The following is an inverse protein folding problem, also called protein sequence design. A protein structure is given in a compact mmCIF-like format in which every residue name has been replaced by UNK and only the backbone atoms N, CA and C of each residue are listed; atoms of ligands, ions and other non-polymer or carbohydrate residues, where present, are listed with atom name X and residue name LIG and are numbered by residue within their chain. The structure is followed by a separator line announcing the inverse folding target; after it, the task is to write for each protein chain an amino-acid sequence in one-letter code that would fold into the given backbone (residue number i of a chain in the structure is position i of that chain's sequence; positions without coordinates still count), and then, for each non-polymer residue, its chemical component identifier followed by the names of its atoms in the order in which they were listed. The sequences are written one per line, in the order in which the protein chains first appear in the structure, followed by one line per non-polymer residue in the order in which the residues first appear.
data_IF_363325475381
#
_entry.id   IF_363325475381
#
_cell.length_a   1.000
_cell.length_b   1.000
_cell.length_c   1.000
_cell.angle_alpha   90.00
_cell.angle_beta   90.00
_cell.angle_gamma   90.00
#
_symmetry.space_group_name_H-M   'P 1'
#
loop_
_entity.id
_entity.type
_entity.pdbx_description
1 polymer ?
#
# COMPACT_ATOMS: atom_id res chain seq x y z
N UNK A 1 -7.80 18.46 10.00
CA UNK A 1 -6.32 19.11 10.43
C UNK A 1 -5.12 18.19 10.25
N UNK A 2 -4.74 17.17 11.06
CA UNK A 2 -4.13 16.49 11.32
C UNK A 2 -3.38 16.02 9.59
N UNK A 3 -4.32 15.82 8.54
CA UNK A 3 -3.95 15.04 7.46
C UNK A 3 -2.52 15.70 6.76
N UNK A 4 -2.19 17.15 6.74
CA UNK A 4 -1.92 18.36 5.79
C UNK A 4 -0.87 17.97 6.99
N UNK A 5 -0.56 18.26 7.77
CA UNK A 5 1.02 17.88 8.47
C UNK A 5 1.92 16.41 8.26
N UNK A 6 1.37 15.01 8.29
CA UNK A 6 1.69 14.68 8.13
C UNK A 6 2.66 14.44 6.82
N UNK A 7 1.31 14.92 5.49
CA UNK A 7 1.96 14.89 4.19
C UNK A 7 3.44 15.38 3.98
N UNK A 8 3.19 16.94 4.78
CA UNK A 8 4.49 17.01 4.25
C UNK A 8 5.83 16.40 5.54
N UNK A 9 5.23 16.28 6.26
CA UNK A 9 6.75 15.58 6.76
C UNK A 9 6.83 14.34 6.18
N UNK A 10 5.66 13.42 5.53
CA UNK A 10 5.97 12.64 4.44
C UNK A 10 7.07 13.01 3.38
N UNK A 11 6.64 13.93 2.59
CA UNK A 11 7.54 14.57 1.84
C UNK A 11 8.99 14.81 2.05
N UNK A 12 9.00 15.37 3.30
CA UNK A 12 10.88 15.77 4.04
C UNK A 12 11.04 14.57 4.29
N UNK A 13 10.60 13.60 5.09
CA UNK A 13 11.19 12.20 5.03
C UNK A 13 11.81 11.48 3.48
N UNK A 14 10.71 11.20 2.77
CA UNK A 14 11.21 10.82 1.42
C UNK A 14 12.35 11.94 0.75
N UNK A 15 12.16 13.16 0.64
CA UNK A 15 13.45 14.05 0.31
C UNK A 15 14.81 13.27 1.03
N UNK A 16 14.55 13.51 2.57
CA UNK A 16 16.05 13.19 3.35
C UNK A 16 16.50 12.32 2.59
N UNK A 17 15.43 11.04 2.83
CA UNK A 17 15.79 9.59 2.53
C UNK A 17 16.70 9.28 1.07
N UNK A 18 15.88 9.96 0.54
CA UNK A 18 16.59 10.14 -1.19
C UNK A 18 17.59 10.70 -1.54
N UNK A 19 18.23 11.73 -0.08
CA UNK A 19 19.44 12.93 -0.46
C UNK A 19 20.21 12.05 0.59
N UNK A 20 20.21 10.90 1.16
CA UNK A 20 21.35 10.04 1.41
C UNK A 20 21.70 9.25 0.73
N UNK A 21 20.87 8.54 0.05
CA UNK A 21 21.01 7.70 -1.53
C UNK A 21 21.43 8.49 -2.40
N UNK A 22 21.48 9.46 -2.69
CA UNK A 22 21.96 10.38 -3.93
C UNK A 22 23.69 10.76 -3.32
N UNK A 23 23.55 11.08 -1.99
CA UNK A 23 25.24 11.52 -1.35
C UNK A 23 25.85 10.20 -1.98
N UNK A 24 25.47 8.83 -1.55
CA UNK A 24 26.61 7.88 -1.32
C UNK A 24 26.60 7.42 -2.63
N UNK A 25 25.91 7.94 -3.83
CA UNK A 25 25.95 7.73 -5.31
C UNK A 25 27.09 8.98 -5.65
N UNK A 26 26.77 10.31 -5.06
CA UNK A 26 28.25 11.28 -5.98
C UNK A 26 29.48 11.03 -5.06
N UNK A 27 29.37 10.22 -4.10
CA UNK A 27 30.63 9.69 -3.48
C UNK A 27 31.60 9.37 -3.82
N UNK A 28 30.61 8.57 -4.87
CA UNK A 28 31.42 7.36 -5.76
C UNK A 28 32.03 7.82 -7.09
N UNK A 29 31.17 8.79 -7.43
CA UNK A 29 31.57 9.40 -8.86
C UNK A 29 32.92 10.04 -8.65
N UNK A 30 33.07 10.60 -7.70
CA UNK A 30 33.95 11.90 -7.33
C UNK A 30 34.21 13.11 -8.39
N UNK A 31 33.26 13.49 -8.49
CA UNK A 31 33.05 14.63 -9.55
C UNK A 31 32.44 15.98 -8.05
N UNK A 32 31.40 15.20 -6.94
CA UNK A 32 31.84 16.32 -5.91
C UNK A 32 32.99 16.62 -4.71
N UNK A 33 33.35 17.59 -4.76
CA UNK A 33 34.42 17.68 -3.78
C UNK A 33 34.27 17.22 -2.35
N UNK A 34 35.04 16.62 -1.97
CA UNK A 34 34.89 15.90 -0.51
C UNK A 34 34.22 17.05 0.29
N UNK A 35 34.97 18.53 0.55
CA UNK A 35 34.29 18.69 1.37
C UNK A 35 32.89 19.63 1.61
N UNK A 36 32.36 19.58 0.31
CA UNK A 36 30.80 19.58 -0.01
C UNK A 36 29.88 18.41 0.13
N UNK A 37 30.48 17.48 0.22
CA UNK A 37 29.81 16.12 0.47
C UNK A 37 29.61 16.23 1.91
N UNK A 38 30.79 16.22 2.74
CA UNK A 38 30.98 16.13 4.15
C UNK A 38 30.00 17.23 4.73
N UNK A 39 29.81 18.53 4.30
CA UNK A 39 28.68 19.74 4.75
C UNK A 39 27.54 19.10 4.65
N UNK A 40 27.41 18.50 3.42
CA UNK A 40 25.75 17.86 3.20
C UNK A 40 25.17 16.88 3.96
N UNK A 41 26.25 15.81 4.43
CA UNK A 41 26.64 14.68 5.42
C UNK A 41 26.51 15.67 6.63
N UNK A 42 26.90 16.29 7.26
CA UNK A 42 26.77 17.24 8.40
C UNK A 42 25.10 17.77 8.77
N UNK A 43 24.88 17.94 7.84
CA UNK A 43 23.07 18.71 7.67
C UNK A 43 22.31 17.92 7.78
N UNK A 44 22.10 16.51 7.20
CA UNK A 44 21.37 15.24 7.14
C UNK A 44 21.67 14.67 8.53
N UNK A 45 22.53 14.64 8.84
CA UNK A 45 22.83 14.34 10.08
C UNK A 45 22.95 15.02 11.23
N UNK A 46 22.33 16.37 11.41
CA UNK A 46 21.76 17.02 12.58
C UNK A 46 20.58 16.78 13.24
N UNK A 47 21.17 17.00 14.45
CA UNK A 47 19.83 17.10 15.01
C UNK A 47 18.47 17.20 14.79
N UNK A 48 18.50 18.39 13.94
CA UNK A 48 17.54 18.78 13.21
C UNK A 48 16.96 17.50 12.38
N UNK A 49 17.44 17.46 11.51
CA UNK A 49 17.22 16.18 10.65
C UNK A 49 16.75 14.60 11.43
N UNK A 50 17.39 14.56 12.16
CA UNK A 50 17.26 13.05 13.15
C UNK A 50 16.19 13.54 13.95
N UNK A 51 15.50 14.43 14.51
CA UNK A 51 14.47 14.97 15.14
C UNK A 51 13.17 15.00 14.48
N UNK A 52 13.12 15.86 13.35
CA UNK A 52 12.29 15.17 12.53
C UNK A 52 12.02 14.05 11.71
N UNK A 53 12.80 13.45 11.51
CA UNK A 53 12.96 12.37 10.90
C UNK A 53 12.27 11.44 12.28
N UNK A 54 12.68 11.06 13.61
CA UNK A 54 11.67 10.44 14.72
C UNK A 54 10.63 11.09 14.96
N UNK A 55 10.45 12.37 14.77
CA UNK A 55 9.13 12.75 15.28
C UNK A 55 8.38 12.08 13.86
N UNK A 56 8.94 12.14 12.77
CA UNK A 56 7.86 11.65 11.54
C UNK A 56 7.60 10.04 12.03
N UNK A 57 8.39 9.30 11.95
CA UNK A 57 8.50 7.82 12.54
C UNK A 57 7.26 7.95 13.66
N UNK A 58 7.29 8.68 14.76
CA UNK A 58 6.50 8.48 15.80
C UNK A 58 5.60 8.63 15.33
N UNK A 59 5.10 9.67 14.34
CA UNK A 59 3.74 10.10 14.30
C UNK A 59 2.94 9.18 13.04
N UNK A 60 3.86 8.53 12.39
CA UNK A 60 3.39 7.49 11.31
C UNK A 60 2.87 6.30 12.67
N UNK A 61 3.24 6.10 13.46
CA UNK A 61 3.58 4.97 14.40
C UNK A 61 2.37 4.68 14.92
N UNK A 62 2.44 6.28 15.75
CA UNK A 62 0.74 6.56 16.56
C UNK A 62 -0.62 6.60 15.56
N UNK A 63 -0.30 7.01 14.49
CA UNK A 63 -1.70 7.12 13.35
C UNK A 63 -2.47 6.23 12.61
N UNK A 64 -2.26 4.82 14.15
CA UNK A 64 -2.64 3.64 13.42
C UNK A 64 -1.88 3.27 12.16
N UNK A 65 -0.96 3.42 12.08
CA UNK A 65 -0.01 2.83 10.83
C UNK A 65 -0.50 2.09 9.67
N UNK A 66 -0.61 3.39 8.60
CA UNK A 66 -0.80 2.95 7.04
C UNK A 66 -2.25 3.36 6.23
N UNK A 67 -2.83 4.51 7.01
CA UNK A 67 -3.85 5.03 6.35
C UNK A 67 -3.75 5.92 5.38
N UNK A 68 -2.85 5.99 4.75
CA UNK A 68 -1.95 6.67 3.18
C UNK A 68 -1.80 5.88 2.26
N UNK A 69 -2.55 6.30 1.36
CA UNK A 69 -2.17 5.42 -0.19
C UNK A 69 -0.88 5.51 -0.60
N UNK A 70 -0.48 4.88 -0.75
CA UNK A 70 1.27 4.06 -1.37
C UNK A 70 1.19 3.48 -2.83
N UNK A 71 2.05 3.55 -3.66
CA UNK A 71 2.05 2.89 -4.78
C UNK A 71 3.02 1.58 -4.42
N UNK A 72 2.61 0.75 -5.51
CA UNK A 72 3.22 -0.69 -4.93
C UNK A 72 3.62 -1.14 -6.84
N UNK A 73 4.99 -1.19 -6.98
CA UNK A 73 4.84 -1.81 -8.50
C UNK A 73 5.27 -3.12 -8.44
N UNK A 74 4.54 -3.98 -8.96
CA UNK A 74 5.05 -5.41 -9.20
C UNK A 74 5.00 -6.14 -10.63
N UNK A 75 6.03 -6.75 -11.13
CA UNK A 75 6.26 -7.44 -12.40
C UNK A 75 4.81 -8.64 -12.59
N UNK A 76 4.25 -8.40 -13.47
CA UNK A 76 3.23 -9.17 -14.24
C UNK A 76 4.29 -10.67 -14.90
N UNK A 77 3.68 -11.85 -13.97
CA UNK A 77 4.18 -13.13 -15.18
C UNK A 77 3.12 -13.76 -15.46
N UNK A 78 3.31 -14.80 -15.97
CA UNK A 78 2.16 -15.77 -16.29
C UNK A 78 1.39 -16.59 -15.51
N UNK A 79 2.01 -16.45 -13.93
CA UNK A 79 1.61 -16.83 -12.75
C UNK A 79 0.58 -15.89 -12.32
N UNK A 80 0.81 -14.66 -12.69
CA UNK A 80 -0.46 -13.45 -12.68
C UNK A 80 0.51 -12.78 -11.39
N UNK A 81 -0.12 -11.92 -10.29
CA UNK A 81 0.52 -10.88 -9.63
C UNK A 81 0.65 -11.69 -8.08
N UNK A 82 0.00 -12.89 -7.51
CA UNK A 82 0.27 -13.28 -6.74
C UNK A 82 -0.84 -12.89 -5.40
N UNK A 83 -2.08 -12.57 -5.54
CA UNK A 83 -2.64 -12.24 -4.87
C UNK A 83 -4.57 -12.47 -4.98
N UNK A 84 -5.27 -12.10 -4.26
CA UNK A 84 -6.73 -12.09 -3.97
C UNK A 84 -7.43 -10.60 -3.75
N UNK A 85 -8.68 -10.15 -4.98
CA UNK A 85 -9.34 -9.46 -3.99
C UNK A 85 -10.55 -10.23 -3.74
N UNK A 86 -11.41 -9.39 -3.03
CA UNK A 86 -12.60 -9.46 -2.58
C UNK A 86 -13.59 -7.79 -2.58
N UNK A 87 -14.62 -8.09 -2.17
CA UNK A 87 -15.60 -6.43 -2.27
C UNK A 87 -16.02 -6.22 -3.23
N UNK A 88 -16.80 -5.25 -3.72
CA UNK A 88 -16.87 -4.72 -4.56
C UNK A 88 -18.42 -4.03 -4.68
N UNK A 89 -18.65 -2.83 -5.72
CA UNK A 89 -19.99 -2.22 -5.19
C UNK A 89 -21.05 -3.09 -5.05
N UNK A 90 -21.12 -3.87 -5.77
CA UNK A 90 -22.21 -5.03 -5.77
C UNK A 90 -22.91 -5.84 -4.25
N UNK A 91 -21.55 -5.70 -3.72
CA UNK A 91 -21.43 -5.56 -2.06
C UNK A 91 -21.38 -4.66 -1.04
N UNK A 92 -21.90 -3.65 -1.63
CA UNK A 92 -21.91 -1.90 -1.06
C UNK A 92 -20.32 -2.35 0.04
N UNK A 93 -19.27 -2.39 -0.99
CA UNK A 93 -18.18 -2.73 -0.12
C UNK A 93 -16.99 -2.22 -1.40
N UNK A 94 -15.78 -1.68 -0.72
CA UNK A 94 -14.56 -1.71 -1.40
C UNK A 94 -14.11 -2.70 -1.55
N UNK A 95 -12.62 -2.77 -2.69
CA UNK A 95 -12.22 -3.65 -2.85
C UNK A 95 -11.22 -3.80 -2.63
N UNK A 96 -10.85 -4.93 -1.92
CA UNK A 96 -9.79 -5.24 -0.98
C UNK A 96 -8.64 -6.76 -1.12
N UNK A 97 -7.56 -6.29 -1.06
CA UNK A 97 -6.60 -7.98 -1.07
C UNK A 97 -7.06 -8.62 0.01
N UNK A 98 -7.72 -9.68 -0.37
CA UNK A 98 -7.93 -10.56 0.71
C UNK A 98 -7.07 -11.85 1.57
N UNK A 99 -6.24 -12.19 0.17
CA UNK A 99 -5.35 -12.92 0.47
C UNK A 99 -3.70 -12.41 -0.42
N UNK A 100 -2.40 -12.63 0.33
CA UNK A 100 -1.21 -12.93 -0.33
C UNK A 100 -1.17 -14.44 -0.81
N UNK A 101 -0.49 -14.83 -1.94
CA UNK A 101 -0.25 -16.27 -2.07
C UNK A 101 0.92 -16.37 -1.74
N UNK A 102 1.36 -17.49 -0.91
CA UNK A 102 2.70 -17.88 -0.43
C UNK A 102 3.85 -18.13 -1.47
N UNK A 103 5.26 -17.80 -1.81
CA UNK A 103 5.86 -17.98 -2.18
C UNK A 103 5.20 -17.10 -3.66
N UNK A 104 4.41 -16.30 -4.57
CA UNK A 104 3.89 -15.93 -5.51
C UNK A 104 4.84 -14.66 -5.53
N UNK A 105 4.57 -13.46 -6.07
CA UNK A 105 4.92 -11.91 -6.74
C UNK A 105 4.78 -10.82 -5.72
N UNK A 106 3.11 -11.16 -5.13
CA UNK A 106 3.18 -9.80 -4.08
C UNK A 106 4.18 -10.28 -2.89
N UNK A 107 4.35 -11.69 -2.64
CA UNK A 107 4.86 -12.01 -1.37
C UNK A 107 5.75 -11.99 -1.36
N UNK A 108 6.70 -12.58 -2.65
CA UNK A 108 8.30 -12.29 -2.56
C UNK A 108 8.84 -10.99 -2.33
N UNK A 109 7.82 -10.34 -3.45
CA UNK A 109 8.29 -8.19 -3.31
C UNK A 109 7.72 -7.90 -1.64
N UNK A 110 6.32 -8.50 -0.90
CA UNK A 110 6.40 -8.00 0.31
C UNK A 110 5.53 -6.51 0.57
N UNK A 111 5.59 -5.85 -0.83
CA UNK A 111 4.85 -4.45 -0.78
C UNK A 111 3.36 -4.39 -0.27
N UNK A 112 2.67 -6.03 -0.60
CA UNK A 112 1.35 -5.63 -0.64
C UNK A 112 0.93 -6.24 1.23
N UNK A 113 -0.14 -6.48 1.12
CA UNK A 113 -0.51 -7.24 2.89
C UNK A 113 -1.89 -7.66 2.44
N UNK A 114 -2.28 -8.55 2.94
CA UNK A 114 -3.65 -8.55 3.48
C UNK A 114 -4.39 -7.98 3.76
N UNK A 115 -5.54 -7.09 3.94
CA UNK A 115 -6.46 -5.69 4.17
C UNK A 115 -5.82 -4.30 3.97
N UNK A 116 -5.11 -4.32 2.85
CA UNK A 116 -5.00 -3.52 2.13
C UNK A 116 -6.41 -3.37 0.70
N UNK A 117 -6.86 -2.09 1.20
CA UNK A 117 -7.64 -1.62 0.05
C UNK A 117 -6.64 -1.08 -1.26
N UNK A 118 -7.80 -2.05 -2.10
CA UNK A 118 -7.10 -1.37 -3.78
C UNK A 118 -7.51 0.09 -4.02
N UNK A 119 -7.39 1.02 -4.36
CA UNK A 119 -7.60 2.20 -4.74
C UNK A 119 -7.41 2.32 -6.52
N UNK A 120 -6.25 1.80 -7.16
CA UNK A 120 -6.24 1.59 -8.23
C UNK A 120 -5.20 0.91 -9.23
N UNK A 121 -5.68 0.70 -10.56
CA UNK A 121 -4.28 -0.21 -11.35
C UNK A 121 -4.15 0.65 -12.53
N UNK A 122 -2.91 0.91 -12.71
CA UNK A 122 -2.14 1.41 -13.83
C UNK A 122 -2.69 2.59 -13.75
N UNK A 123 -3.34 3.63 -12.66
CA UNK A 123 -3.74 5.12 -12.89
C UNK A 123 -5.29 5.11 -13.16
N UNK A 124 -5.94 3.79 -13.26
CA UNK A 124 -7.45 3.42 -13.39
C UNK A 124 -7.68 3.93 -11.79
N UNK A 125 -9.05 4.35 -11.21
CA UNK A 125 -9.07 4.28 -10.37
C UNK A 125 -10.33 3.27 -10.10
N UNK A 126 -10.42 2.20 -9.13
CA UNK A 126 -10.92 1.42 -8.36
C UNK A 126 -12.13 1.59 -7.49
N UNK A 127 -12.10 2.67 -7.06
CA UNK A 127 -12.81 2.92 -5.54
C UNK A 127 -14.31 3.27 -6.08
N UNK A 128 -15.30 2.11 -5.63
CA UNK A 128 -16.63 2.52 -5.78
C UNK A 128 -16.88 1.79 -7.15
N UNK A 129 -16.10 0.97 -7.49
CA UNK A 129 -16.17 0.32 -8.91
C UNK A 129 -16.71 -1.57 -8.28
N UNK A 130 -17.55 -1.88 -9.31
CA UNK A 130 -17.15 -3.11 -9.20
C UNK A 130 -16.96 -4.13 -9.15
N UNK A 131 -16.55 -5.48 -8.46
CA UNK A 131 -15.56 -6.47 -7.94
C UNK A 131 -14.46 -6.87 -10.10
N UNK A 132 -16.02 -6.93 -10.78
CA UNK A 132 -15.48 -7.15 -12.15
C UNK A 132 -14.24 -6.59 -12.93
N UNK A 133 -14.35 -4.84 -12.57
CA UNK A 133 -13.81 -3.75 -13.47
C UNK A 133 -12.33 -4.01 -12.91
N UNK A 134 -12.30 -4.15 -11.23
CA UNK A 134 -10.97 -4.72 -10.85
C UNK A 134 -10.15 -6.09 -11.56
N UNK A 135 -10.74 -7.02 -11.80
CA UNK A 135 -10.14 -7.66 -11.79
C UNK A 135 -9.79 -8.06 -13.40
N UNK A 136 -11.19 -7.23 -14.40
CA UNK A 136 -10.49 -6.74 -15.64
C UNK A 136 -9.31 -6.13 -15.86
N UNK A 137 -8.84 -5.07 -14.93
CA UNK A 137 -7.53 -4.66 -15.15
C UNK A 137 -6.62 -5.12 -15.06
N UNK A 138 -6.56 -5.79 -13.46
CA UNK A 138 -5.67 -6.39 -13.30
C UNK A 138 -5.24 -7.62 -14.20
N UNK A 139 -6.34 -8.37 -14.76
CA UNK A 139 -5.63 -9.32 -16.43
C UNK A 139 -5.10 -8.81 -17.26
N UNK A 140 -5.66 -7.55 -17.44
CA UNK A 140 -5.55 -7.13 -19.07
C UNK A 140 -3.78 -5.91 -18.54
N UNK A 141 -3.72 -5.47 -17.23
CA UNK A 141 -2.01 -5.25 -17.46
C UNK A 141 -1.34 -6.45 -17.54
N UNK A 142 -0.03 -5.78 -18.19
CA UNK A 142 1.46 -6.19 -19.09
C UNK A 142 2.42 -5.67 -18.50
N UNK A 143 3.48 -6.24 -18.28
CA UNK A 143 5.08 -5.71 -17.65
C UNK A 143 4.76 -5.54 -16.60
N UNK A 144 4.88 -3.98 -16.01
CA UNK A 144 4.78 -3.61 -14.39
C UNK A 144 3.75 -3.29 -14.23
N UNK A 145 2.79 -3.86 -13.12
CA UNK A 145 2.04 -3.50 -12.61
C UNK A 145 1.97 -1.77 -11.35
N UNK A 146 1.30 -0.76 -11.41
CA UNK A 146 1.16 0.06 -10.63
C UNK A 146 -0.30 -0.15 -9.81
N UNK A 147 -0.11 -0.33 -8.85
CA UNK A 147 -1.16 -0.34 -7.55
C UNK A 147 -0.84 1.13 -6.68
N UNK A 148 -1.71 1.24 -6.51
CA UNK A 148 -1.97 1.96 -5.19
C UNK A 148 -3.19 1.76 -4.15
N UNK A 149 -2.66 1.13 -3.13
CA UNK A 149 -3.26 0.85 -2.18
C UNK A 149 -3.25 1.40 -0.56
N UNK A 150 -4.26 1.49 0.39
CA UNK A 150 -4.04 2.05 1.86
C UNK A 150 -4.79 0.81 2.65
N UNK A 151 -3.62 0.55 3.25
CA UNK A 151 -3.30 -0.75 4.55
C UNK A 151 -4.35 0.02 5.51
N UNK A 152 -5.82 -0.79 5.81
CA UNK A 152 -7.10 -0.76 6.72
C UNK A 152 -7.63 -2.11 6.92
N UNK A 153 -6.99 -3.23 7.73
CA UNK A 153 -6.95 -4.25 7.68
C UNK A 153 -8.65 -4.68 8.53
N UNK A 154 -8.66 -3.58 9.97
CA UNK A 154 -9.96 -3.52 10.57
C UNK A 154 -11.26 -3.66 9.77
N UNK A 155 -10.89 -2.51 8.58
CA UNK A 155 -12.20 -2.93 7.81
C UNK A 155 -12.33 -4.20 7.05
N UNK A 156 -11.38 -4.69 6.69
CA UNK A 156 -11.49 -6.04 5.74
C UNK A 156 -12.10 -6.99 6.89
N UNK A 157 -11.72 -7.19 8.00
CA UNK A 157 -12.68 -8.14 9.06
C UNK A 157 -13.43 -7.51 9.13
N UNK A 158 -14.09 -6.46 9.65
CA UNK A 158 -15.96 -6.07 9.54
C UNK A 158 -16.50 -6.97 8.23
N UNK A 159 -15.70 -6.67 7.30
CA UNK A 159 -16.46 -6.84 6.23
C UNK A 159 -16.61 -8.41 5.92
N UNK A 160 -15.67 -9.08 6.16
CA UNK A 160 -15.00 -11.01 6.14
C UNK A 160 -16.29 -11.21 7.37
N UNK A 161 -16.36 -10.42 8.33
CA UNK A 161 -17.67 -11.19 9.12
C UNK A 161 -19.02 -10.45 8.87
N UNK A 162 -19.01 -9.26 8.21
CA UNK A 162 -20.51 -9.30 7.58
C UNK A 162 -21.06 -10.38 6.41
N UNK A 163 -19.94 -10.92 5.73
CA UNK A 163 -20.41 -11.50 4.64
C UNK A 163 -20.43 -13.02 5.24
N UNK A 164 -19.56 -13.22 6.40
CA UNK A 164 -19.97 -14.84 7.24
C UNK A 164 -21.65 -15.04 7.17
N UNK A 165 -21.80 -13.74 8.44
CA UNK A 165 -23.28 -13.70 8.56
C UNK A 165 -24.13 -13.60 7.45
N UNK A 166 -23.84 -13.17 6.90
CA UNK A 166 -25.37 -13.11 5.51
C UNK A 166 -24.98 -14.77 4.92
N UNK A 167 -23.74 -15.57 4.48
CA UNK A 167 -24.01 -16.70 4.20
C UNK A 167 -24.38 -17.53 5.33
N UNK A 168 -24.31 -17.78 6.42
CA UNK A 168 -25.18 -18.41 7.66
C UNK A 168 -26.49 -17.83 7.80
N UNK A 169 -26.99 -17.01 7.64
CA UNK A 169 -28.54 -16.79 7.45
C UNK A 169 -29.00 -16.94 6.31
N UNK A 170 -28.38 -16.81 5.79
CA UNK A 170 -29.45 -17.59 4.16
C UNK A 170 -29.29 -19.39 4.25
N UNK A 171 -27.90 -19.88 4.57
CA UNK A 171 -28.13 -21.15 4.64
C UNK A 171 -29.17 -21.78 5.56
N UNK A 172 -29.10 -21.22 6.77
CA UNK A 172 -30.49 -21.91 7.79
C UNK A 172 -31.98 -21.53 7.52
N UNK A 173 -32.24 -20.21 6.08
CA UNK A 173 -33.39 -20.10 5.69
C UNK A 173 -33.19 -21.65 4.39
N UNK A 174 -32.85 -21.71 3.81
CA UNK A 174 -32.45 -22.77 2.84
C UNK A 174 -32.63 -24.00 3.62
N UNK A 175 -32.47 -24.42 4.88
CA UNK A 175 -32.59 -25.82 5.47
C UNK A 175 -33.75 -25.65 6.29
N UNK A 176 -34.71 -25.10 6.23
CA UNK A 176 -35.89 -24.33 6.90
C UNK A 176 -36.90 -24.38 6.44
N UNK A 177 -36.71 -25.18 5.08
CA UNK A 177 -37.68 -25.55 4.20
C UNK A 177 -37.64 -27.02 3.60
N UNK A 178 -38.00 -28.27 3.80
CA UNK A 178 -37.74 -29.33 3.20
C UNK A 178 -38.83 -29.59 2.55
N UNK A 179 -38.47 -30.08 0.92
CA UNK A 179 -39.00 -30.75 0.00
C UNK A 179 -40.47 -31.29 0.53
#
# INVERSE_FOLDING_TARGET
KWALGVSVLYYLYFYISRAIELLDKLQRTGEVPPQKLQALQRVLQSEFCNAVREATVAAFAASEGHSHPRVVELPKTEEGLGFNIMGGKEQNSPIYISRIIPGGIADRHGGLKRGDQLLSVNGVSVEGEHHEKAVELLKAAQGTVKLVVRYTPKVLEEMESRFEKMRSAKRRQQNSYPQ
#
